data_IF_830783369471
#
_entry.id   IF_830783369471
#
_cell.length_a   1.000
_cell.length_b   1.000
_cell.length_c   1.000
_cell.angle_alpha   90.00
_cell.angle_beta   90.00
_cell.angle_gamma   90.00
#
_symmetry.space_group_name_H-M   'P 1'
#
loop_
_entity.id
_entity.type
_entity.pdbx_description
1 polymer ?
#
# COMPACT_ATOMS: atom_id res chain seq x y z
N UNK A 1 -22.79 49.49 -72.56
CA UNK A 1 -23.66 49.83 -71.69
C UNK A 1 -24.37 48.16 -71.07
N UNK A 2 -24.13 47.73 -71.02
CA UNK A 2 -24.71 47.59 -69.28
C UNK A 2 -25.44 46.06 -69.36
N UNK A 3 -25.18 45.12 -68.44
CA UNK A 3 -24.94 45.44 -66.94
C UNK A 3 -24.95 43.94 -66.62
N UNK A 4 -24.29 43.58 -65.34
CA UNK A 4 -23.67 42.29 -64.79
C UNK A 4 -25.43 42.38 -63.48
N UNK A 5 -25.16 40.74 -63.76
CA UNK A 5 -26.32 39.81 -62.54
C UNK A 5 -25.74 38.96 -62.40
N UNK A 6 -24.75 38.84 -61.33
CA UNK A 6 -24.48 37.79 -60.37
C UNK A 6 -25.39 36.84 -59.53
N UNK A 7 -26.02 36.08 -59.48
CA UNK A 7 -26.78 35.32 -58.91
C UNK A 7 -26.21 34.74 -57.74
N UNK A 8 -26.15 35.49 -56.55
CA UNK A 8 -25.81 34.92 -55.38
C UNK A 8 -26.66 33.98 -54.84
N UNK A 9 -26.47 32.83 -54.97
CA UNK A 9 -26.46 31.78 -53.99
C UNK A 9 -26.60 31.81 -52.90
N UNK A 10 -27.19 32.16 -51.89
CA UNK A 10 -27.05 32.62 -50.05
C UNK A 10 -27.52 31.20 -49.83
N UNK A 11 -26.06 30.83 -49.87
CA UNK A 11 -25.66 29.64 -48.86
C UNK A 11 -25.88 30.32 -47.17
N UNK A 12 -27.18 29.92 -46.65
CA UNK A 12 -27.48 29.65 -45.37
C UNK A 12 -26.35 28.95 -44.71
N UNK A 13 -25.33 28.89 -43.90
CA UNK A 13 -24.35 28.83 -43.23
C UNK A 13 -25.06 28.50 -41.84
N UNK A 14 -26.07 27.50 -41.34
CA UNK A 14 -26.59 27.67 -40.38
C UNK A 14 -25.14 27.03 -39.19
N UNK A 15 -24.25 28.24 -39.19
CA UNK A 15 -23.17 27.77 -38.06
C UNK A 15 -23.91 27.97 -37.24
N UNK A 16 -24.46 26.89 -36.42
CA UNK A 16 -24.85 26.19 -35.15
C UNK A 16 -23.07 26.83 -34.61
N UNK A 17 -22.52 27.34 -34.33
CA UNK A 17 -21.72 28.30 -33.29
C UNK A 17 -22.34 28.20 -31.73
N UNK A 18 -22.80 26.82 -31.24
CA UNK A 18 -22.85 26.65 -30.10
C UNK A 18 -21.69 27.13 -29.61
N UNK A 19 -21.83 28.47 -28.88
CA UNK A 19 -21.12 28.91 -28.14
C UNK A 19 -20.57 28.06 -27.34
N UNK A 20 -20.15 27.15 -26.66
CA UNK A 20 -19.58 26.44 -25.80
C UNK A 20 -20.09 26.62 -24.18
N UNK A 21 -21.26 26.81 -24.08
CA UNK A 21 -21.98 27.46 -23.02
C UNK A 21 -21.11 26.95 -21.37
N UNK A 22 -20.21 27.75 -20.66
CA UNK A 22 -19.31 27.56 -19.88
C UNK A 22 -20.04 26.53 -18.95
N UNK A 23 -19.86 25.49 -18.81
CA UNK A 23 -20.59 24.47 -17.56
C UNK A 23 -19.69 24.96 -16.55
N UNK A 24 -20.33 25.67 -15.14
CA UNK A 24 -20.05 25.46 -14.05
C UNK A 24 -20.80 24.48 -12.97
N UNK A 25 -20.43 23.41 -12.82
CA UNK A 25 -20.37 22.22 -12.24
C UNK A 25 -21.48 23.30 -10.51
N UNK A 26 -22.41 22.59 -10.24
CA UNK A 26 -23.48 23.45 -9.06
C UNK A 26 -23.80 22.33 -8.16
N UNK A 27 -23.77 20.80 -8.75
CA UNK A 27 -24.51 19.69 -7.98
C UNK A 27 -23.25 18.74 -7.87
N UNK A 28 -23.24 17.67 -6.91
CA UNK A 28 -22.08 16.74 -6.99
C UNK A 28 -22.60 16.02 -8.02
N UNK A 29 -23.96 15.71 -8.49
CA UNK A 29 -23.70 14.81 -10.29
C UNK A 29 -23.28 15.75 -11.42
N UNK A 30 -23.25 16.78 -11.49
CA UNK A 30 -22.23 16.97 -12.26
C UNK A 30 -20.97 16.96 -12.61
N UNK A 31 -20.53 16.86 -11.00
CA UNK A 31 -18.98 16.40 -11.21
C UNK A 31 -18.93 14.83 -11.24
N UNK A 32 -19.55 13.94 -11.28
CA UNK A 32 -19.72 12.32 -11.28
C UNK A 32 -19.69 12.13 -12.79
N UNK A 33 -20.16 12.71 -13.77
CA UNK A 33 -20.00 12.78 -14.88
C UNK A 33 -18.58 12.67 -15.41
N UNK A 34 -17.88 13.69 -14.91
CA UNK A 34 -16.44 14.23 -15.19
C UNK A 34 -15.23 13.17 -14.79
N UNK A 35 -15.85 12.56 -13.34
CA UNK A 35 -15.03 12.27 -12.22
C UNK A 35 -14.22 11.27 -12.83
N UNK A 36 -14.51 10.14 -13.69
CA UNK A 36 -13.65 9.12 -14.51
C UNK A 36 -12.56 10.44 -15.17
N UNK A 37 -12.71 11.22 -16.19
CA UNK A 37 -12.03 12.44 -16.49
C UNK A 37 -11.14 12.82 -15.64
N UNK A 38 -11.12 13.25 -14.57
CA UNK A 38 -10.57 13.79 -13.79
C UNK A 38 -9.64 13.20 -13.01
N UNK A 39 -10.20 12.00 -12.18
CA UNK A 39 -9.50 11.09 -11.89
C UNK A 39 -8.15 10.57 -12.94
N UNK A 40 -8.44 10.14 -13.85
CA UNK A 40 -7.11 9.65 -15.66
C UNK A 40 -6.17 10.68 -15.27
N UNK A 41 -6.91 12.03 -15.41
CA UNK A 41 -5.67 13.24 -15.12
C UNK A 41 -5.07 13.53 -14.05
N UNK A 42 -5.37 13.06 -12.89
CA UNK A 42 -4.88 13.64 -11.79
C UNK A 42 -3.59 12.56 -11.59
N UNK A 43 -4.71 11.22 -11.55
CA UNK A 43 -3.69 10.10 -11.25
C UNK A 43 -3.05 8.81 -11.86
N UNK A 44 -3.85 9.52 -13.15
CA UNK A 44 -2.36 8.61 -14.19
C UNK A 44 -2.05 9.03 -15.22
N UNK A 45 -2.41 10.05 -15.58
CA UNK A 45 -1.08 11.49 -15.93
C UNK A 45 -0.54 12.12 -15.06
N UNK A 46 -0.54 11.91 -13.57
CA UNK A 46 -0.05 12.52 -12.86
C UNK A 46 0.45 14.35 -12.59
N UNK A 47 -0.44 14.34 -13.72
CA UNK A 47 -0.62 15.92 -13.83
C UNK A 47 -0.82 16.82 -12.34
N UNK A 48 -0.50 18.33 -12.11
CA UNK A 48 -0.58 19.15 -11.78
C UNK A 48 -2.42 19.54 -11.70
N UNK A 49 -2.57 20.12 -10.42
CA UNK A 49 -4.35 20.03 -10.60
C UNK A 49 -4.38 21.52 -11.11
N UNK A 50 -3.48 22.54 -11.18
CA UNK A 50 -3.28 23.78 -12.07
C UNK A 50 -3.56 23.49 -14.03
N UNK A 51 -3.08 21.98 -14.32
CA UNK A 51 -2.98 21.14 -15.57
C UNK A 51 -4.28 20.87 -15.80
N UNK A 52 -4.68 19.75 -14.88
CA UNK A 52 -5.93 19.48 -14.57
C UNK A 52 -7.12 20.71 -14.71
N UNK A 53 -7.10 21.70 -14.23
CA UNK A 53 -8.24 22.33 -14.55
C UNK A 53 -8.02 23.20 -15.91
N UNK A 54 -6.88 23.53 -16.08
CA UNK A 54 -6.73 24.05 -17.79
C UNK A 54 -7.08 23.02 -18.51
N UNK A 55 -7.13 21.68 -18.86
CA UNK A 55 -7.77 21.04 -19.57
C UNK A 55 -9.23 21.01 -19.41
N UNK A 56 -9.33 20.76 -18.16
CA UNK A 56 -11.17 20.50 -18.00
C UNK A 56 -11.83 21.88 -18.71
N UNK A 57 -11.27 23.19 -18.28
CA UNK A 57 -11.69 24.17 -18.84
C UNK A 57 -11.86 24.47 -20.57
N UNK A 58 -10.72 23.95 -20.93
CA UNK A 58 -10.33 23.75 -22.67
C UNK A 58 -11.32 23.03 -23.40
N UNK A 59 -11.29 21.68 -22.69
CA UNK A 59 -11.65 20.50 -23.46
C UNK A 59 -12.87 20.12 -23.38
N UNK A 60 -13.52 20.39 -22.17
CA UNK A 60 -14.41 20.06 -21.58
C UNK A 60 -15.29 21.26 -21.07
N UNK A 61 -14.75 22.67 -21.19
CA UNK A 61 -15.72 23.86 -20.86
C UNK A 61 -16.17 23.81 -19.32
N UNK A 62 -15.59 22.86 -18.40
CA UNK A 62 -15.54 22.80 -17.25
C UNK A 62 -15.09 23.90 -16.08
N UNK A 63 -16.02 24.59 -15.98
CA UNK A 63 -15.22 25.71 -15.33
C UNK A 63 -15.31 25.74 -13.94
N UNK A 64 -14.35 25.63 -12.77
CA UNK A 64 -14.30 25.48 -11.42
C UNK A 64 -13.06 26.38 -10.73
N UNK A 65 -13.09 26.09 -9.42
CA UNK A 65 -12.14 26.98 -8.29
C UNK A 65 -10.99 25.49 -8.58
N UNK A 66 -10.04 25.88 -8.13
CA UNK A 66 -8.60 24.74 -7.69
C UNK A 66 -9.17 24.22 -6.72
N UNK A 67 -9.69 24.90 -5.08
CA UNK A 67 -10.57 24.71 -4.30
C UNK A 67 -11.34 23.53 -4.85
N UNK A 68 -12.41 23.88 -5.40
CA UNK A 68 -13.70 22.85 -5.22
C UNK A 68 -13.16 21.26 -6.39
N UNK A 69 -12.12 21.36 -6.70
CA UNK A 69 -11.17 20.48 -7.50
C UNK A 69 -10.58 19.80 -6.34
N UNK A 70 -10.00 20.00 -5.26
CA UNK A 70 -9.28 19.73 -4.20
C UNK A 70 -10.34 18.61 -3.20
N UNK A 71 -11.36 19.71 -3.12
CA UNK A 71 -12.38 19.25 -2.45
C UNK A 71 -12.88 17.73 -2.60
N UNK A 72 -13.31 17.71 -4.35
CA UNK A 72 -13.88 16.45 -4.86
C UNK A 72 -12.68 15.03 -5.12
N UNK A 73 -11.65 15.22 -5.39
CA UNK A 73 -10.83 14.76 -4.97
C UNK A 73 -10.41 13.87 -3.87
N UNK A 74 -10.70 14.63 -2.66
CA UNK A 74 -10.35 13.82 -1.29
C UNK A 74 -11.91 13.23 -1.18
N UNK A 75 -13.09 13.92 -1.14
CA UNK A 75 -13.92 13.43 -1.66
C UNK A 75 -14.66 12.08 -2.03
N UNK A 76 -13.79 11.83 -3.45
CA UNK A 76 -13.64 10.47 -3.96
C UNK A 76 -12.63 9.62 -3.75
N UNK A 77 -11.58 10.06 -2.18
CA UNK A 77 -10.59 9.58 -2.12
C UNK A 77 -9.33 9.52 -2.96
N UNK A 78 -9.21 10.07 -4.29
CA UNK A 78 -8.33 9.96 -5.42
C UNK A 78 -6.96 10.73 -4.77
N UNK A 79 -5.95 10.48 -4.92
CA UNK A 79 -4.73 10.62 -4.37
C UNK A 79 -3.35 10.16 -5.64
N UNK A 80 -2.64 10.70 -5.68
CA UNK A 80 -1.56 10.24 -7.00
C UNK A 80 -0.46 9.65 -6.18
N UNK A 81 -0.11 9.98 -4.54
CA UNK A 81 0.64 9.04 -3.46
C UNK A 81 -0.23 8.35 -2.72
N UNK A 82 1.30 6.81 -2.55
CA UNK A 82 0.88 5.97 -1.31
C UNK A 82 1.11 6.48 -0.18
N UNK A 83 0.25 6.00 0.59
CA UNK A 83 0.67 6.16 2.19
C UNK A 83 2.06 5.07 2.71
N UNK A 84 2.42 5.75 3.60
CA UNK A 84 3.77 4.99 4.40
C UNK A 84 3.05 3.72 4.70
N UNK A 85 2.31 3.85 5.27
CA UNK A 85 1.48 2.27 6.07
C UNK A 85 1.09 1.60 5.40
N UNK A 86 0.93 1.98 4.24
CA UNK A 86 0.63 0.92 2.58
C UNK A 86 1.63 0.33 2.03
N UNK A 87 2.46 1.06 1.65
CA UNK A 87 4.05 0.58 0.64
C UNK A 87 4.56 -0.05 2.37
N UNK A 88 4.47 -0.05 3.14
CA UNK A 88 5.17 -1.13 4.28
C UNK A 88 4.15 -2.76 3.93
N UNK A 89 2.54 -2.92 3.77
CA UNK A 89 2.29 -3.99 3.60
C UNK A 89 2.58 -4.50 2.70
N UNK A 90 2.87 -3.55 2.05
CA UNK A 90 3.70 -4.26 0.09
C UNK A 90 4.64 -4.75 0.38
N UNK A 91 5.82 -3.84 1.16
CA UNK A 91 7.17 -4.92 1.34
C UNK A 91 6.85 -5.86 2.22
N UNK A 92 6.31 -6.37 2.84
CA UNK A 92 6.09 -7.33 3.65
C UNK A 92 5.93 -8.40 2.52
N UNK A 93 4.44 -7.69 2.20
CA UNK A 93 3.55 -8.87 1.12
C UNK A 93 4.69 -9.44 -0.22
N UNK A 94 5.64 -8.62 -0.45
CA UNK A 94 6.51 -8.58 -1.95
C UNK A 94 7.81 -9.72 -1.53
N UNK A 95 8.71 -9.46 -0.10
CA UNK A 95 9.49 -10.42 0.69
C UNK A 95 8.35 -11.70 0.95
N UNK A 96 7.77 -11.80 1.49
CA UNK A 96 6.87 -13.23 1.64
C UNK A 96 6.62 -14.04 0.13
N UNK A 97 6.37 -13.37 -1.08
CA UNK A 97 6.32 -13.92 -2.01
C UNK A 97 7.58 -14.44 -2.49
N UNK A 98 8.79 -13.41 -2.84
CA UNK A 98 9.81 -13.05 -3.21
C UNK A 98 10.60 -14.66 -2.46
N UNK A 99 10.36 -15.43 -0.93
CA UNK A 99 10.66 -16.05 -0.30
C UNK A 99 9.81 -16.85 -1.14
N UNK A 100 9.16 -17.39 -1.50
CA UNK A 100 8.63 -18.54 -2.89
C UNK A 100 8.98 -18.52 -4.19
N UNK A 101 9.76 -17.50 -4.78
CA UNK A 101 10.53 -17.17 -5.96
C UNK A 101 9.57 -16.65 -6.68
N UNK A 102 7.94 -15.83 -6.46
CA UNK A 102 7.08 -15.19 -7.10
C UNK A 102 7.59 -13.96 -7.28
N UNK A 103 7.10 -13.19 -8.34
CA UNK A 103 7.38 -12.17 -8.74
C UNK A 103 5.83 -11.68 -7.70
N UNK A 104 5.85 -10.27 -7.76
CA UNK A 104 4.46 -9.55 -7.36
C UNK A 104 4.42 -8.41 -8.07
N UNK A 105 3.40 -7.72 -8.55
CA UNK A 105 2.89 -6.57 -8.87
C UNK A 105 1.95 -6.16 -7.76
N UNK A 106 1.37 -5.03 -7.14
CA UNK A 106 0.56 -4.41 -6.51
C UNK A 106 -0.16 -3.14 -7.44
N UNK A 107 -1.75 -3.09 -6.91
CA UNK A 107 -2.61 -2.35 -7.31
C UNK A 107 -3.01 -1.61 -5.83
N UNK A 108 -2.78 -0.39 -6.16
CA UNK A 108 -3.36 1.05 -4.65
C UNK A 108 -4.73 1.81 -5.28
N UNK A 109 -5.45 1.56 -5.03
CA UNK A 109 -6.81 2.72 -5.56
C UNK A 109 -6.94 2.57 -7.18
N UNK A 110 -7.20 1.28 -7.99
CA UNK A 110 -6.90 0.99 -9.27
C UNK A 110 -5.82 1.39 -9.87
N UNK A 111 -4.40 1.63 -9.37
CA UNK A 111 -3.26 2.06 -10.20
C UNK A 111 -2.17 0.79 -10.14
N UNK A 112 -1.71 0.82 -10.57
CA UNK A 112 -0.38 -0.37 -10.99
C UNK A 112 0.83 0.45 -9.96
N UNK A 113 1.33 -0.03 -8.85
CA UNK A 113 2.51 0.37 -8.20
C UNK A 113 3.74 0.20 -8.69
N UNK A 114 4.28 0.96 -9.71
CA UNK A 114 5.81 0.54 -9.92
C UNK A 114 6.96 -0.26 -9.02
N UNK A 115 7.54 -0.90 -9.79
CA UNK A 115 8.27 -1.62 -8.63
C UNK A 115 9.25 -0.32 -7.94
N UNK A 116 9.79 0.40 -9.06
CA UNK A 116 10.84 1.16 -8.80
C UNK A 116 10.50 2.07 -7.47
N UNK A 117 9.10 2.63 -7.06
CA UNK A 117 8.43 3.76 -6.66
C UNK A 117 8.47 2.67 -4.58
N UNK A 118 8.28 1.56 -5.00
CA UNK A 118 8.89 0.81 -3.59
C UNK A 118 10.04 0.58 -3.77
N UNK A 119 11.21 0.38 -4.07
CA UNK A 119 12.22 0.29 -3.92
C UNK A 119 13.13 1.86 -3.50
N UNK A 120 12.28 2.93 -3.90
CA UNK A 120 12.45 4.49 -3.38
C UNK A 120 11.99 4.51 -1.69
N UNK A 121 11.27 3.94 -1.92
CA UNK A 121 10.60 4.02 -0.52
C UNK A 121 11.72 3.27 0.28
N UNK A 122 11.57 2.23 0.56
CA UNK A 122 13.14 0.77 1.17
C UNK A 122 14.19 2.08 0.91
N UNK A 123 14.45 2.36 -0.13
CA UNK A 123 15.80 3.23 0.16
C UNK A 123 16.19 4.62 0.97
N UNK A 124 15.09 5.26 0.91
CA UNK A 124 14.97 6.81 1.79
C UNK A 124 14.46 6.16 3.34
N UNK A 125 13.46 5.20 4.03
CA UNK A 125 13.07 5.29 5.05
C UNK A 125 13.61 3.41 5.43
N UNK A 126 14.39 2.57 4.93
CA UNK A 126 14.65 1.55 5.48
C UNK A 126 15.32 1.31 7.07
N UNK A 127 16.22 2.56 7.18
CA UNK A 127 17.37 2.80 8.00
C UNK A 127 16.42 3.31 9.24
N UNK A 128 15.62 4.18 9.23
CA UNK A 128 15.19 4.85 10.32
C UNK A 128 13.19 4.59 10.37
N UNK A 129 12.78 3.77 10.14
CA UNK A 129 11.14 4.18 10.02
C UNK A 129 10.87 2.83 11.46
N UNK A 130 11.53 2.45 12.08
CA UNK A 130 10.86 1.35 13.01
C UNK A 130 10.52 2.32 13.98
N UNK A 131 11.41 3.64 14.04
CA UNK A 131 10.70 4.47 15.68
C UNK A 131 9.46 4.87 15.62
N UNK A 132 8.87 4.26 14.47
CA UNK A 132 7.49 5.56 14.96
C UNK A 132 6.35 4.73 15.21
N UNK A 133 6.28 3.80 16.12
CA UNK A 133 5.02 2.44 16.56
C UNK A 133 4.83 3.22 17.81
N UNK A 134 5.61 3.51 18.50
CA UNK A 134 5.40 3.47 20.18
C UNK A 134 4.52 4.60 20.72
N UNK A 135 3.97 5.81 19.82
CA UNK A 135 3.31 6.72 19.88
C UNK A 135 2.24 7.17 20.34
N UNK A 136 1.32 5.95 20.36
CA UNK A 136 -0.34 5.58 20.08
C UNK A 136 -1.30 4.95 21.70
N UNK A 137 -0.54 4.47 22.48
CA UNK A 137 -0.79 3.95 23.50
C UNK A 137 -0.84 4.36 24.89
N UNK A 138 -1.93 5.85 25.31
CA UNK A 138 -1.78 6.04 26.02
C UNK A 138 -3.06 7.11 26.26
N UNK A 139 -4.30 6.31 26.70
CA UNK A 139 -5.20 7.24 27.70
C UNK A 139 -6.59 5.97 27.50
N UNK A 140 -6.93 5.18 28.65
CA UNK A 140 -7.73 5.00 28.93
C UNK A 140 -7.94 4.80 30.61
N UNK A 141 -8.89 5.18 31.18
CA UNK A 141 -8.87 5.40 32.65
C UNK A 141 -9.19 4.27 33.40
N UNK A 142 -8.89 3.29 33.94
CA UNK A 142 -9.29 2.23 34.40
C UNK A 142 -9.29 2.46 35.69
N UNK A 143 -10.39 2.61 36.93
CA UNK A 143 -10.47 3.05 38.64
C UNK A 143 -9.94 2.37 38.87
N UNK A 144 -9.23 2.40 39.99
CA UNK A 144 -8.49 1.69 40.87
C UNK A 144 -8.99 0.86 42.51
N UNK A 145 -8.92 -0.28 43.07
CA UNK A 145 -8.83 -0.35 44.09
C UNK A 145 -9.65 -1.15 45.18
N UNK A 146 -9.59 -2.28 45.61
CA UNK A 146 -9.48 -2.76 46.74
C UNK A 146 -10.46 -3.20 47.70
N UNK A 147 -11.26 -4.19 48.12
CA UNK A 147 -11.09 -4.85 49.59
C UNK A 147 -11.44 -6.00 49.92
N UNK A 148 -10.46 -6.99 49.94
CA UNK A 148 -9.82 -7.83 51.51
C UNK A 148 -11.04 -8.48 52.14
N UNK A 149 -10.72 -9.48 51.84
CA UNK A 149 -11.11 -10.89 52.84
C UNK A 149 -12.44 -11.62 53.31
N UNK A 150 -12.98 -12.90 53.91
CA UNK A 150 -11.59 -13.86 54.27
C UNK A 150 -12.19 -15.69 53.63
N UNK A 151 -11.81 -16.53 53.69
CA UNK A 151 -11.69 -17.90 53.87
C UNK A 151 -12.81 -18.86 53.52
N UNK A 152 -12.88 -19.94 52.90
CA UNK A 152 -13.86 -20.97 53.26
C UNK A 152 -13.20 -22.14 52.65
N UNK A 153 -12.20 -23.16 52.71
CA UNK A 153 -12.25 -24.60 52.31
C UNK A 153 -12.97 -25.38 52.38
N UNK A 154 -13.21 -26.32 51.29
CA UNK A 154 -13.26 -27.92 51.79
C UNK A 154 -12.50 -28.24 50.72
N UNK A 155 -11.55 -29.34 50.71
CA UNK A 155 -10.93 -30.52 51.04
C UNK A 155 -11.86 -30.96 49.61
N UNK A 156 -11.31 -31.96 48.72
CA UNK A 156 -11.19 -33.60 48.72
C UNK A 156 -10.30 -34.21 47.75
N UNK A 157 -9.69 -35.15 47.98
CA UNK A 157 -8.87 -36.17 47.34
C UNK A 157 -8.92 -36.81 46.45
N UNK A 158 -8.63 -37.05 45.22
CA UNK A 158 -8.34 -38.55 44.74
C UNK A 158 -7.15 -39.16 44.09
N UNK A 159 -6.25 -40.41 44.92
CA UNK A 159 -5.00 -40.61 44.36
C UNK A 159 -5.65 -41.69 43.07
N UNK A 160 -5.17 -41.67 41.75
CA UNK A 160 -5.04 -43.07 41.12
C UNK A 160 -3.70 -42.77 40.33
N UNK A 161 -2.42 -43.94 40.17
CA UNK A 161 -1.58 -44.19 39.30
C UNK A 161 -2.02 -44.67 37.90
N UNK A 162 -1.55 -44.81 37.12
CA UNK A 162 -0.79 -45.52 36.23
C UNK A 162 -0.03 -44.90 35.11
N UNK A 163 1.24 -45.49 35.52
CA UNK A 163 2.54 -45.00 34.44
C UNK A 163 2.21 -46.06 32.80
N UNK A 164 2.85 -45.49 32.20
CA UNK A 164 3.05 -46.14 30.72
C UNK A 164 4.45 -45.40 30.32
N UNK A 165 5.28 -46.38 30.51
CA UNK A 165 6.57 -45.94 29.71
C UNK A 165 6.82 -46.38 27.94
N UNK A 166 6.76 -45.38 27.35
CA UNK A 166 7.58 -45.79 26.02
C UNK A 166 8.75 -44.93 25.24
N UNK A 167 9.55 -45.53 24.89
CA UNK A 167 10.76 -45.05 24.95
C UNK A 167 10.82 -44.31 23.84
N UNK A 168 11.99 -42.98 24.09
CA UNK A 168 12.54 -42.58 23.02
C UNK A 168 13.53 -41.69 23.47
N UNK A 169 14.59 -40.99 22.81
CA UNK A 169 15.92 -41.19 22.68
C UNK A 169 16.57 -40.25 23.51
N UNK A 170 17.33 -40.39 24.59
CA UNK A 170 18.36 -39.12 25.18
C UNK A 170 18.82 -38.31 23.96
N UNK A 171 18.58 -37.11 23.55
CA UNK A 171 18.87 -36.11 23.71
C UNK A 171 19.45 -35.13 24.08
N UNK A 172 20.76 -35.12 24.59
CA UNK A 172 21.45 -34.17 25.61
C UNK A 172 21.32 -32.51 24.86
N UNK A 173 19.66 -32.04 24.56
CA UNK A 173 19.59 -30.60 25.05
C UNK A 173 18.82 -29.55 25.59
N UNK A 174 19.19 -28.84 26.34
CA UNK A 174 18.47 -28.11 27.53
C UNK A 174 16.96 -27.58 26.76
N UNK A 175 15.78 -28.40 27.03
CA UNK A 175 14.30 -27.93 26.79
C UNK A 175 14.43 -26.29 27.28
N UNK A 176 14.05 -25.59 26.57
CA UNK A 176 13.95 -23.83 27.13
C UNK A 176 12.55 -24.10 27.83
N UNK A 177 12.07 -23.75 28.94
CA UNK A 177 10.36 -24.20 29.35
C UNK A 177 9.84 -22.72 28.47
N UNK A 178 8.74 -22.16 28.83
CA UNK A 178 7.77 -21.18 28.43
C UNK A 178 7.38 -20.54 29.46
N UNK A 179 8.60 -19.48 29.28
CA UNK A 179 8.62 -18.56 30.20
C UNK A 179 8.04 -16.97 29.35
N UNK A 180 6.48 -16.88 29.88
CA UNK A 180 6.32 -15.54 29.37
C UNK A 180 7.19 -14.32 30.20
N UNK A 181 8.12 -14.01 29.73
CA UNK A 181 8.70 -12.55 29.87
C UNK A 181 8.43 -12.03 28.64
N UNK A 182 7.11 -11.61 28.48
CA UNK A 182 7.04 -10.59 27.66
C UNK A 182 7.81 -8.86 27.24
N UNK A 183 8.99 -8.70 27.30
CA UNK A 183 9.82 -7.94 27.47
C UNK A 183 10.63 -7.66 26.20
N UNK A 184 10.46 -7.83 25.24
CA UNK A 184 10.86 -7.09 23.93
C UNK A 184 10.56 -7.70 22.88
N UNK A 185 9.85 -6.74 22.15
CA UNK A 185 8.59 -7.27 20.98
C UNK A 185 10.17 -6.70 20.15
N UNK A 186 10.90 -5.68 20.44
CA UNK A 186 11.63 -5.35 19.39
C UNK A 186 12.83 -6.30 18.71
N UNK A 187 13.27 -7.26 19.44
CA UNK A 187 14.56 -8.04 19.30
C UNK A 187 13.47 -9.27 18.33
N UNK A 188 12.52 -9.76 17.59
CA UNK A 188 11.47 -10.44 17.33
C UNK A 188 11.79 -9.36 16.19
N UNK A 189 11.62 -8.59 15.77
CA UNK A 189 11.71 -8.14 14.46
C UNK A 189 12.83 -7.95 14.00
N UNK A 190 13.97 -7.47 14.45
CA UNK A 190 15.22 -7.79 14.33
C UNK A 190 16.30 -8.79 14.11
N UNK A 191 15.56 -9.72 14.85
CA UNK A 191 16.10 -11.47 14.28
C UNK A 191 15.58 -11.30 13.18
N UNK A 192 14.22 -11.20 12.60
CA UNK A 192 13.47 -11.26 11.79
C UNK A 192 14.15 -10.39 10.33
N UNK A 193 14.58 -9.09 10.66
CA UNK A 193 15.12 -8.37 9.63
C UNK A 193 16.56 -9.10 9.46
N UNK A 194 17.29 -9.28 9.92
CA UNK A 194 18.67 -10.06 10.34
C UNK A 194 18.70 -12.03 9.54
N UNK A 195 17.61 -12.45 10.06
CA UNK A 195 17.21 -13.32 9.46
C UNK A 195 17.45 -13.26 7.87
N UNK A 196 16.68 -12.02 7.63
CA UNK A 196 16.10 -11.97 5.85
C UNK A 196 17.90 -11.06 5.32
N UNK A 197 18.50 -10.91 5.96
CA UNK A 197 19.79 -10.32 5.64
C UNK A 197 20.80 -11.42 5.14
N UNK A 198 20.44 -12.20 6.60
CA UNK A 198 21.70 -13.58 6.48
C UNK A 198 21.15 -14.51 5.05
N UNK A 199 19.43 -14.98 4.85
CA UNK A 199 19.32 -15.32 3.72
C UNK A 199 19.53 -14.69 2.52
N UNK A 200 19.49 -13.57 2.50
CA UNK A 200 19.84 -12.91 0.73
C UNK A 200 21.66 -12.94 0.72
N UNK A 201 22.37 -12.91 1.93
CA UNK A 201 23.60 -13.23 1.78
C UNK A 201 24.08 -14.94 1.91
N UNK A 202 22.87 -15.72 1.86
CA UNK A 202 23.03 -17.15 1.58
C UNK A 202 22.86 -17.59 -0.17
N UNK A 203 21.97 -16.48 -0.01
CA UNK A 203 21.64 -16.69 -1.80
C UNK A 203 22.45 -16.42 -2.76
N UNK A 204 23.11 -15.06 -2.46
CA UNK A 204 24.57 -14.57 -3.28
C UNK A 204 25.79 -15.50 -2.66
N UNK A 205 25.52 -15.84 -2.21
CA UNK A 205 26.68 -16.95 -1.81
C UNK A 205 26.62 -18.18 -2.63
N UNK A 206 25.46 -19.06 -2.79
CA UNK A 206 25.01 -20.01 -3.30
C UNK A 206 25.05 -19.97 -4.84
N UNK A 207 24.51 -18.67 -5.26
CA UNK A 207 25.11 -18.05 -6.92
C UNK A 207 26.84 -18.14 -6.62
N UNK A 208 27.04 -17.42 -6.16
CA UNK A 208 28.61 -17.48 -6.40
C UNK A 208 29.43 -18.55 -6.27
N UNK A 209 29.08 -19.79 -5.61
CA UNK A 209 29.32 -21.33 -5.32
C UNK A 209 28.84 -22.22 -6.70
N UNK A 210 27.48 -21.55 -7.55
CA UNK A 210 27.13 -22.40 -8.25
C UNK A 210 28.03 -21.68 -9.43
N UNK A 211 28.27 -20.30 -9.70
CA UNK A 211 28.66 -19.60 -11.08
C UNK A 211 30.32 -20.39 -11.41
N UNK A 212 30.85 -20.93 -10.52
CA UNK A 212 32.07 -21.71 -10.39
C UNK A 212 32.17 -23.22 -10.89
N UNK A 213 30.50 -23.72 -11.05
CA UNK A 213 30.07 -24.97 -11.87
C UNK A 213 29.74 -25.26 -12.80
N UNK A 214 30.37 -24.38 -13.28
CA UNK A 214 30.05 -24.17 -14.85
C UNK A 214 30.89 -25.72 -15.24
N UNK A 215 29.52 -26.76 -16.20
CA UNK A 215 30.36 -27.83 -16.65
C UNK A 215 30.97 -27.71 -17.73
N UNK A 216 32.27 -28.24 -18.40
CA UNK A 216 32.71 -28.39 -19.30
C UNK A 216 32.11 -28.95 -20.45
N UNK A 217 31.35 -29.20 -21.12
CA UNK A 217 30.46 -29.89 -22.03
C UNK A 217 30.01 -29.89 -23.26
N UNK A 218 30.69 -28.96 -24.20
CA UNK A 218 29.82 -28.66 -25.29
C UNK A 218 31.11 -28.17 -26.32
N UNK A 219 32.33 -29.29 -26.46
CA UNK A 219 33.09 -29.44 -27.99
C UNK A 219 32.79 -30.43 -28.24
N UNK A 220 31.85 -30.38 -29.34
CA UNK A 220 31.92 -31.33 -30.64
C UNK A 220 30.98 -31.07 -31.17
#
# INVERSE_FOLDING_TARGET
MDGSIASSSNFSASSSSSSSAIFRPRRSDDWNEYRTVIERLYRDHQLKLRDVKRIMEHDYNFVASEKQFKDRLAAWHVRKNIKAKEVHVMIRKQQKRAARGKQTAFRVGGQEVDSKRIARFVRRYGASWDNTRNDSHQTSPEPGENKIDPLQSPELDDNQSLSVATLSPTSTHPTPKPVEDLTTTEDVWEALDSFQDRLLALDKKLEESMSNFITPGEEC
#
